data_IF_117340205680
#
_entry.id   IF_117340205680
#
_cell.length_a   1.000
_cell.length_b   1.000
_cell.length_c   1.000
_cell.angle_alpha   90.00
_cell.angle_beta   90.00
_cell.angle_gamma   90.00
#
_symmetry.space_group_name_H-M   'P 1'
#
loop_
_entity.id
_entity.type
_entity.pdbx_description
1 polymer ?
#
# COMPACT_ATOMS: atom_id res chain seq x y z
N UNK A 1 39.64 -33.81 13.70
CA UNK A 1 38.42 -33.40 13.97
C UNK A 1 37.91 -32.53 12.43
N UNK A 2 37.12 -33.06 11.80
CA UNK A 2 36.65 -32.83 10.83
C UNK A 2 35.45 -31.52 10.85
N UNK A 3 35.68 -30.09 11.18
CA UNK A 3 34.47 -29.45 10.59
C UNK A 3 33.66 -29.84 9.73
N UNK A 4 32.86 -30.05 9.70
CA UNK A 4 31.61 -29.99 9.35
C UNK A 4 31.07 -28.37 9.64
N UNK A 5 31.57 -28.03 8.16
CA UNK A 5 30.49 -26.32 8.21
C UNK A 5 29.73 -27.31 6.90
N UNK A 6 28.57 -27.31 7.89
CA UNK A 6 27.31 -27.37 7.02
C UNK A 6 27.01 -25.78 6.39
N UNK A 7 26.77 -26.07 5.29
CA UNK A 7 26.91 -24.79 4.36
C UNK A 7 24.96 -24.66 4.43
N UNK A 8 24.65 -23.63 5.12
CA UNK A 8 23.38 -23.57 5.10
C UNK A 8 23.12 -23.08 3.95
N UNK A 9 22.00 -23.54 3.16
CA UNK A 9 21.53 -22.98 1.75
C UNK A 9 21.31 -21.79 2.11
N UNK A 10 21.55 -20.63 1.98
CA UNK A 10 20.89 -19.40 1.54
C UNK A 10 19.05 -19.93 0.99
N UNK A 11 18.27 -19.24 1.97
CA UNK A 11 16.81 -18.85 1.60
C UNK A 11 16.79 -17.99 0.23
N UNK A 12 16.19 -19.02 -1.04
CA UNK A 12 16.01 -18.26 -2.62
C UNK A 12 14.59 -17.96 -2.15
N UNK A 13 14.63 -16.51 -2.03
CA UNK A 13 13.28 -15.66 -2.38
C UNK A 13 12.97 -15.19 -3.69
N UNK A 14 11.50 -15.15 -3.94
CA UNK A 14 11.68 -15.02 -5.20
C UNK A 14 10.43 -13.02 -4.60
N UNK A 15 10.30 -12.28 -5.18
CA UNK A 15 9.98 -11.29 -4.86
C UNK A 15 8.65 -11.09 -6.08
N UNK A 16 7.54 -10.72 -5.17
CA UNK A 16 6.43 -10.26 -6.38
C UNK A 16 6.20 -8.81 -6.09
N UNK A 17 5.99 -7.51 -6.75
CA UNK A 17 5.71 -5.95 -6.72
C UNK A 17 5.19 -5.36 -7.60
N UNK A 18 4.62 -4.13 -7.17
CA UNK A 18 4.43 -3.11 -8.35
C UNK A 18 5.19 -2.12 -8.14
N UNK A 19 6.12 -2.00 -6.67
CA UNK A 19 6.43 -0.56 -6.28
C UNK A 19 8.01 -0.90 -5.64
N UNK A 20 8.52 -0.14 -6.18
CA UNK A 20 10.01 0.17 -5.80
C UNK A 20 9.79 1.02 -4.43
N UNK A 21 10.07 0.52 -3.12
CA UNK A 21 10.10 0.75 -1.83
C UNK A 21 11.19 0.63 -0.82
N UNK A 22 11.17 0.82 0.33
CA UNK A 22 12.29 0.12 1.33
C UNK A 22 12.04 -0.67 1.40
N UNK A 23 10.86 -1.74 1.28
CA UNK A 23 11.20 -2.82 1.35
C UNK A 23 11.53 -3.90 0.84
N UNK A 24 11.43 -3.56 -1.05
CA UNK A 24 12.18 -3.83 -1.88
C UNK A 24 13.65 -3.76 -1.56
N UNK A 25 14.01 -2.34 -1.25
CA UNK A 25 15.39 -2.55 -1.08
C UNK A 25 16.10 -3.13 0.07
N UNK A 26 15.61 -3.32 0.78
CA UNK A 26 15.60 -4.23 1.93
C UNK A 26 15.93 -5.40 2.19
N UNK A 27 15.06 -6.51 1.18
CA UNK A 27 15.09 -7.40 0.97
C UNK A 27 16.49 -8.20 0.20
N UNK A 28 16.51 -7.09 -1.57
CA UNK A 28 17.47 -6.87 -1.90
C UNK A 28 19.35 -6.70 -1.18
N UNK A 29 19.24 -6.40 -0.35
CA UNK A 29 20.35 -5.86 0.47
C UNK A 29 20.48 -7.05 1.61
N UNK A 30 19.33 -7.91 1.97
CA UNK A 30 19.64 -8.78 3.12
C UNK A 30 19.71 -10.13 2.46
N UNK A 31 18.84 -10.72 1.76
CA UNK A 31 18.56 -11.95 1.02
C UNK A 31 18.63 -12.52 0.19
N UNK A 32 18.83 -13.74 -0.32
CA UNK A 32 18.96 -14.34 -1.65
C UNK A 32 17.60 -13.94 -2.66
N UNK A 33 17.95 -13.02 -3.37
CA UNK A 33 16.57 -12.99 -4.29
C UNK A 33 16.39 -13.52 -5.52
N UNK A 34 15.98 -14.47 -5.94
CA UNK A 34 16.44 -15.12 -7.50
C UNK A 34 15.52 -15.13 -8.79
N UNK A 35 14.57 -14.46 -8.15
CA UNK A 35 13.76 -13.30 -9.31
C UNK A 35 12.90 -12.42 -8.92
N UNK A 36 12.46 -11.32 -9.59
CA UNK A 36 11.38 -10.56 -9.49
C UNK A 36 10.33 -10.52 -10.41
N UNK A 37 9.20 -10.38 -10.04
CA UNK A 37 7.86 -10.49 -10.92
C UNK A 37 7.52 -8.82 -10.56
N UNK A 38 7.40 -8.34 -11.74
CA UNK A 38 6.40 -7.00 -11.48
C UNK A 38 5.50 -7.31 -12.24
N UNK A 39 4.10 -7.40 -11.64
CA UNK A 39 2.40 -7.43 -12.21
C UNK A 39 2.07 -5.91 -12.72
N UNK A 40 1.43 -6.03 -13.88
CA UNK A 40 0.53 -4.51 -14.10
C UNK A 40 -0.30 -4.76 -14.34
N UNK A 41 -1.37 -3.98 -14.28
CA UNK A 41 -2.75 -3.50 -14.56
C UNK A 41 -2.40 -2.86 -15.85
N UNK A 42 -3.20 -3.32 -17.23
CA UNK A 42 -3.09 -3.03 -18.53
C UNK A 42 -3.31 -1.65 -18.66
N UNK A 43 -4.51 -1.04 -17.71
CA UNK A 43 -5.46 -0.13 -17.80
C UNK A 43 -5.37 1.53 -17.49
N UNK A 44 -3.49 1.38 -16.83
CA UNK A 44 -3.66 2.90 -16.56
C UNK A 44 -2.46 3.58 -17.10
N UNK A 45 -1.56 3.06 -17.53
CA UNK A 45 -0.32 4.19 -18.15
C UNK A 45 -0.32 4.42 -19.51
N UNK A 46 -1.51 5.56 -19.58
CA UNK A 46 -1.91 6.60 -20.57
C UNK A 46 -0.77 7.30 -20.72
N UNK A 47 0.36 7.71 -19.63
CA UNK A 47 1.23 9.01 -20.48
C UNK A 47 2.75 8.65 -20.05
N UNK A 48 3.63 9.24 -20.98
CA UNK A 48 5.35 9.56 -21.16
C UNK A 48 5.50 9.47 -19.90
N UNK A 49 5.16 10.63 -19.07
CA UNK A 49 4.72 10.88 -17.54
C UNK A 49 4.82 9.77 -16.67
N UNK A 50 4.20 9.10 -16.57
CA UNK A 50 3.95 7.68 -15.63
C UNK A 50 4.86 6.90 -15.94
N UNK A 51 5.41 6.67 -17.61
CA UNK A 51 6.22 5.54 -17.27
C UNK A 51 8.02 6.29 -16.98
N UNK A 52 7.61 7.62 -16.80
CA UNK A 52 8.81 8.11 -16.18
C UNK A 52 9.03 8.22 -15.11
N UNK A 53 8.08 8.01 -14.25
CA UNK A 53 8.00 8.46 -12.65
C UNK A 53 7.99 6.98 -11.86
N UNK A 54 7.29 6.17 -12.38
CA UNK A 54 7.51 4.62 -12.15
C UNK A 54 8.69 4.45 -12.25
N UNK A 55 9.98 4.54 -11.55
CA UNK A 55 11.36 3.82 -11.67
C UNK A 55 10.87 2.92 -11.88
N UNK A 56 11.63 2.08 -12.71
CA UNK A 56 11.13 0.91 -12.97
C UNK A 56 12.29 -0.20 -12.39
N UNK A 57 10.91 -1.22 -11.45
CA UNK A 57 11.54 -2.42 -10.80
C UNK A 57 12.10 -3.30 -12.03
N UNK A 58 12.32 -3.18 -13.48
CA UNK A 58 12.77 -3.43 -14.39
C UNK A 58 14.59 -2.90 -14.23
N UNK A 59 14.68 -1.76 -13.81
CA UNK A 59 15.85 -0.96 -13.52
C UNK A 59 16.55 -1.58 -11.88
N UNK A 60 15.60 -1.58 -11.15
CA UNK A 60 16.32 -1.95 -10.09
C UNK A 60 16.64 -3.61 -10.18
N UNK A 61 15.80 -4.27 -10.66
CA UNK A 61 16.78 -5.91 -11.31
C UNK A 61 17.72 -6.22 -11.64
N UNK A 62 17.99 -5.29 -12.97
CA UNK A 62 19.18 -4.80 -13.77
C UNK A 62 20.54 -4.82 -13.04
N UNK A 63 20.17 -3.82 -12.05
CA UNK A 63 20.95 -2.88 -11.14
C UNK A 63 21.49 -4.05 -9.61
N UNK A 64 20.82 -4.72 -9.73
CA UNK A 64 21.15 -5.67 -9.06
C UNK A 64 21.50 -7.14 -9.21
N UNK A 65 21.35 -7.35 -10.92
CA UNK A 65 21.84 -8.59 -11.56
C UNK A 65 20.90 -9.69 -11.23
N UNK A 66 19.26 -9.35 -10.91
CA UNK A 66 18.41 -10.36 -10.98
C UNK A 66 17.27 -10.58 -11.85
N UNK A 67 17.15 -11.66 -12.02
CA UNK A 67 16.12 -11.98 -13.19
C UNK A 67 14.46 -11.39 -12.97
N UNK A 68 14.27 -10.94 -14.28
CA UNK A 68 13.03 -10.03 -14.25
C UNK A 68 11.83 -10.69 -15.20
N UNK A 69 10.68 -10.42 -14.49
CA UNK A 69 9.55 -10.80 -15.52
C UNK A 69 8.35 -9.74 -15.25
N UNK A 70 8.09 -9.00 -16.37
CA UNK A 70 7.19 -8.24 -16.57
C UNK A 70 5.48 -9.66 -16.34
N UNK A 71 4.85 -9.39 -15.98
CA UNK A 71 3.37 -9.97 -15.86
C UNK A 71 2.45 -8.75 -16.36
N UNK A 72 1.96 -8.93 -17.63
CA UNK A 72 1.00 -8.28 -18.16
C UNK A 72 -0.44 -8.22 -17.61
N UNK A 73 -0.84 -9.22 -17.19
CA UNK A 73 -2.62 -9.19 -16.60
C UNK A 73 -2.61 -10.66 -15.56
N UNK A 74 -3.48 -10.44 -15.14
CA UNK A 74 -3.91 -11.82 -14.20
C UNK A 74 -4.19 -13.26 -14.73
N UNK A 75 -3.98 -13.48 -16.43
CA UNK A 75 -4.24 -14.60 -16.84
C UNK A 75 -2.82 -15.47 -17.52
N UNK A 76 -2.04 -14.50 -17.30
CA UNK A 76 -0.22 -14.81 -17.79
C UNK A 76 0.37 -16.35 -17.11
N UNK A 77 0.45 -17.31 -17.20
CA UNK A 77 1.05 -18.09 -16.56
C UNK A 77 2.50 -18.01 -16.34
N UNK A 78 2.68 -17.88 -14.76
CA UNK A 78 4.05 -17.20 -14.46
C UNK A 78 4.69 -18.17 -13.37
N UNK A 79 3.76 -19.69 -13.20
CA UNK A 79 4.48 -21.12 -12.99
C UNK A 79 5.40 -21.56 -13.19
N UNK A 80 5.61 -21.72 -14.52
CA UNK A 80 6.94 -22.38 -15.19
C UNK A 80 7.80 -21.11 -15.17
N UNK A 81 8.11 -19.84 -15.37
CA UNK A 81 9.04 -18.98 -14.85
C UNK A 81 9.63 -19.16 -12.95
N UNK A 82 8.74 -19.64 -12.15
CA UNK A 82 8.91 -19.50 -10.76
C UNK A 82 9.23 -20.86 -10.98
N UNK A 83 9.03 -22.11 -11.24
CA UNK A 83 9.95 -23.52 -11.54
C UNK A 83 11.23 -23.00 -11.44
N UNK A 84 11.33 -22.67 -12.64
CA UNK A 84 12.75 -22.57 -13.09
C UNK A 84 13.86 -21.88 -12.45
N UNK A 85 13.33 -21.05 -11.46
CA UNK A 85 13.96 -20.07 -10.28
C UNK A 85 14.05 -20.71 -8.82
N UNK A 86 13.25 -21.98 -8.71
CA UNK A 86 12.91 -22.79 -7.89
C UNK A 86 12.69 -21.89 -6.16
N UNK A 87 12.45 -20.70 -6.03
CA UNK A 87 12.30 -20.25 -4.66
C UNK A 87 11.86 -21.17 -3.62
N UNK A 88 12.40 -21.36 -2.74
CA UNK A 88 12.03 -21.49 -1.01
C UNK A 88 10.89 -20.85 -0.50
N UNK A 89 11.00 -19.37 -0.83
CA UNK A 89 9.80 -18.44 -0.36
C UNK A 89 9.54 -17.83 -1.07
N UNK A 90 8.17 -17.56 -1.40
CA UNK A 90 7.75 -16.36 -2.74
C UNK A 90 7.16 -14.91 -1.29
N UNK A 91 7.50 -13.64 -1.52
CA UNK A 91 7.42 -12.10 -0.78
C UNK A 91 6.78 -11.86 -1.70
N UNK A 92 5.37 -11.36 -1.62
CA UNK A 92 4.25 -10.40 -2.09
C UNK A 92 4.35 -8.94 -1.32
N UNK A 93 4.22 -8.45 -2.09
CA UNK A 93 4.06 -6.88 -1.96
C UNK A 93 3.49 -6.07 -3.25
N UNK A 94 2.05 -5.36 -2.17
CA UNK A 94 1.68 -4.24 -3.44
C UNK A 94 1.38 -5.12 -4.65
N UNK A 95 0.31 -6.08 -4.46
CA UNK A 95 -0.16 -7.23 -5.70
C UNK A 95 -1.31 -6.72 -6.05
N UNK A 96 -1.57 -6.29 -7.22
CA UNK A 96 -3.31 -5.76 -7.66
C UNK A 96 -4.11 -7.00 -7.81
N UNK A 97 -4.16 -8.32 -7.82
CA UNK A 97 -4.58 -9.35 -8.32
C UNK A 97 -4.47 -10.39 -7.03
N UNK A 98 -5.23 -11.64 -6.94
CA UNK A 98 -5.43 -12.96 -6.49
C UNK A 98 -4.20 -13.47 -7.26
N UNK A 99 -3.41 -13.97 -6.26
CA UNK A 99 -2.40 -15.05 -7.00
C UNK A 99 -2.77 -16.57 -7.30
N UNK A 100 -2.82 -17.38 -8.31
CA UNK A 100 -3.49 -18.83 -8.18
C UNK A 100 -2.51 -19.72 -7.43
N UNK A 101 -3.62 -20.60 -6.85
CA UNK A 101 -3.13 -21.79 -5.46
C UNK A 101 -2.00 -22.37 -6.16
N UNK A 102 -1.76 -22.81 -7.59
CA UNK A 102 -0.37 -23.20 -8.36
C UNK A 102 0.42 -22.48 -8.12
N UNK A 103 0.87 -21.12 -7.61
CA UNK A 103 1.85 -20.04 -7.95
C UNK A 103 1.95 -20.34 -6.36
N UNK A 104 1.27 -19.84 -5.36
CA UNK A 104 1.25 -19.70 -3.91
C UNK A 104 1.81 -20.94 -2.89
N UNK A 105 1.10 -21.60 -3.45
CA UNK A 105 1.38 -23.12 -2.81
C UNK A 105 2.94 -24.05 -3.01
N UNK A 106 3.45 -23.22 -4.29
CA UNK A 106 4.05 -23.67 -5.06
C UNK A 106 5.78 -24.16 -4.46
N UNK A 107 6.16 -22.94 -3.42
CA UNK A 107 7.27 -22.57 -2.72
C UNK A 107 7.21 -23.61 -1.52
N UNK A 108 8.39 -24.04 -1.08
CA UNK A 108 8.62 -25.21 -0.13
C UNK A 108 7.66 -24.47 1.19
N UNK A 109 8.23 -23.32 1.31
CA UNK A 109 7.93 -22.63 2.87
C UNK A 109 6.66 -21.50 2.63
N UNK A 110 6.11 -22.18 1.21
CA UNK A 110 4.38 -20.93 1.04
C UNK A 110 5.07 -19.96 0.59
N UNK A 111 4.03 -18.88 0.49
CA UNK A 111 3.98 -17.61 -0.49
C UNK A 111 3.45 -16.59 0.96
N UNK A 112 4.05 -15.18 1.14
CA UNK A 112 3.90 -14.32 2.35
C UNK A 112 3.41 -13.11 1.79
N UNK A 113 2.49 -12.22 2.21
CA UNK A 113 2.22 -11.02 2.19
C UNK A 113 2.46 -9.92 3.08
N UNK A 114 2.81 -8.42 2.52
CA UNK A 114 3.25 -7.64 3.38
C UNK A 114 1.51 -7.04 3.46
N UNK A 115 0.69 -6.70 4.60
CA UNK A 115 -0.37 -6.23 4.29
C UNK A 115 -0.24 -4.94 5.11
N UNK A 116 -1.12 -3.49 4.73
CA UNK A 116 -0.87 -2.18 5.84
C UNK A 116 -2.05 -2.36 6.40
N UNK A 117 -2.71 -2.91 7.48
CA UNK A 117 -3.07 -3.16 7.83
C UNK A 117 -2.94 -4.48 9.03
N UNK A 118 -3.58 -4.01 10.65
CA UNK A 118 -3.56 -4.96 11.35
C UNK A 118 -4.72 -5.99 11.13
N UNK A 119 -4.19 -7.03 10.30
CA UNK A 119 -5.18 -8.21 10.19
C UNK A 119 -6.16 -8.96 11.39
N UNK A 120 -7.29 -8.78 11.01
CA UNK A 120 -8.15 -9.12 10.10
C UNK A 120 -8.74 -7.83 10.26
N UNK A 121 -8.76 -6.70 10.28
CA UNK A 121 -9.01 -5.23 10.03
C UNK A 121 -8.81 -5.12 8.97
N UNK A 122 -9.68 -4.60 7.80
CA UNK A 122 -9.43 -4.29 6.71
C UNK A 122 -8.48 -4.97 5.65
N UNK A 123 -9.06 -5.99 5.31
CA UNK A 123 -8.70 -7.05 4.17
C UNK A 123 -9.05 -6.58 2.70
N UNK A 124 -8.13 -6.70 2.04
CA UNK A 124 -8.61 -6.09 0.40
C UNK A 124 -7.56 -5.16 0.03
N UNK A 125 -7.50 -4.56 -0.58
CA UNK A 125 -6.94 -3.82 -1.62
C UNK A 125 -5.99 -2.20 -1.14
N UNK A 126 -7.03 -1.39 -0.37
CA UNK A 126 -6.63 -0.01 0.06
C UNK A 126 -7.16 0.37 1.17
N UNK A 127 -6.34 -0.68 2.18
CA UNK A 127 -6.24 -0.55 3.99
C UNK A 127 -6.59 0.70 4.36
N UNK A 128 -5.08 1.51 4.05
CA UNK A 128 -4.79 2.98 4.49
C UNK A 128 -6.04 3.95 4.00
N UNK A 129 -6.98 3.91 3.13
CA UNK A 129 -8.03 4.83 2.64
C UNK A 129 -9.04 4.74 3.27
N UNK A 130 -9.23 3.29 4.00
CA UNK A 130 -9.95 2.80 5.56
C UNK A 130 -9.82 3.27 6.55
N UNK A 131 -8.69 2.87 6.87
CA UNK A 131 -8.34 3.60 8.14
C UNK A 131 -8.42 5.11 8.36
N UNK A 132 -8.27 6.26 7.30
CA UNK A 132 -8.57 7.56 7.38
C UNK A 132 -9.96 7.70 7.18
N UNK A 133 -10.87 6.69 6.60
CA UNK A 133 -12.72 6.96 6.24
C UNK A 133 -12.68 6.15 8.32
N UNK A 134 -12.48 5.41 8.23
CA UNK A 134 -13.28 5.20 9.73
C UNK A 134 -12.26 5.91 11.26
N UNK A 135 -11.56 7.11 10.66
CA UNK A 135 -10.46 8.02 11.43
C UNK A 135 -10.08 6.81 12.86
N UNK A 136 -9.49 5.98 12.32
CA UNK A 136 -8.84 4.58 13.17
C UNK A 136 -7.30 5.03 13.40
N UNK A 137 -7.24 5.49 14.29
CA UNK A 137 -5.81 6.32 14.92
C UNK A 137 -4.67 5.23 14.98
N UNK A 138 -4.81 3.97 15.11
CA UNK A 138 -4.37 2.57 15.59
C UNK A 138 -3.94 2.10 14.66
N UNK A 139 -2.94 1.51 14.04
CA UNK A 139 -3.24 0.32 12.63
C UNK A 139 -1.63 -0.13 13.00
N UNK A 140 -1.39 -0.63 11.68
CA UNK A 140 -0.32 -1.28 11.05
C UNK A 140 0.26 -1.71 10.02
N UNK A 141 0.89 -2.85 10.05
CA UNK A 141 1.70 -4.15 8.98
C UNK A 141 1.55 -5.37 9.78
N UNK A 142 0.74 -6.19 8.86
CA UNK A 142 0.59 -7.89 8.87
C UNK A 142 1.60 -8.43 8.01
N UNK A 143 2.34 -8.96 8.30
CA UNK A 143 3.08 -10.63 7.35
C UNK A 143 2.20 -11.52 7.54
N UNK A 144 1.44 -12.55 6.83
CA UNK A 144 0.68 -13.85 6.50
C UNK A 144 0.85 -13.92 5.38
N UNK A 145 0.66 -15.55 5.37
CA UNK A 145 0.80 -16.72 4.67
C UNK A 145 -0.72 -16.43 3.58
N UNK A 146 -0.34 -16.36 2.41
CA UNK A 146 -1.53 -16.31 0.73
C UNK A 146 -2.28 -17.75 0.80
N UNK A 147 -3.43 -17.70 1.37
CA UNK A 147 -4.37 -18.46 1.21
C UNK A 147 -5.48 -18.42 -0.27
N UNK A 148 -6.39 -19.16 -0.21
CA UNK A 148 -7.72 -18.79 -1.63
C UNK A 148 -8.55 -17.60 -1.15
N UNK A 149 -8.07 -17.20 -0.12
CA UNK A 149 -9.08 -16.25 0.17
C UNK A 149 -8.00 -14.52 -0.52
N UNK A 150 -8.67 -13.87 0.22
CA UNK A 150 -8.29 -12.34 0.36
C UNK A 150 -7.78 -11.80 1.67
N UNK A 151 -6.22 -11.84 1.44
CA UNK A 151 -5.58 -11.63 3.38
C UNK A 151 -6.03 -12.30 4.15
N UNK A 152 -6.66 -13.77 4.09
CA UNK A 152 -7.15 -14.34 5.15
C UNK A 152 -6.27 -15.39 5.66
N UNK A 153 -5.26 -15.96 5.06
CA UNK A 153 -4.42 -16.61 5.68
C UNK A 153 -3.54 -16.45 7.02
N UNK A 154 -3.01 -17.10 7.38
CA UNK A 154 -2.41 -17.25 8.74
C UNK A 154 -1.63 -16.09 8.91
N UNK A 155 -1.63 -15.60 10.15
CA UNK A 155 -0.45 -14.51 10.85
C UNK A 155 0.55 -14.79 11.14
N UNK A 156 1.66 -14.35 10.28
CA UNK A 156 3.39 -14.68 10.77
C UNK A 156 3.87 -13.83 11.92
N UNK A 157 3.38 -12.54 11.53
CA UNK A 157 3.88 -10.84 12.64
C UNK A 157 3.38 -10.09 12.07
N UNK A 158 2.58 -8.98 13.02
CA UNK A 158 2.19 -7.80 13.06
C UNK A 158 3.02 -6.74 13.97
N UNK A 159 2.93 -5.81 13.79
CA UNK A 159 3.80 -4.38 14.21
C UNK A 159 2.67 -3.42 14.06
N UNK A 160 2.59 -2.84 14.90
CA UNK A 160 1.81 -1.53 15.19
C UNK A 160 2.28 -0.08 14.92
N UNK A 161 1.32 0.61 13.97
CA UNK A 161 1.73 1.75 13.53
C UNK A 161 0.82 2.55 13.95
N UNK A 162 1.46 4.01 14.38
CA UNK A 162 -0.09 4.76 15.24
C UNK A 162 -0.16 6.13 13.94
N UNK A 163 -1.42 6.50 13.88
CA UNK A 163 -1.54 7.68 12.56
C UNK A 163 -1.58 8.58 13.23
N UNK A 164 -0.69 10.07 13.47
CA UNK A 164 -0.70 11.10 14.34
C UNK A 164 -2.29 11.99 13.17
N UNK A 165 -2.83 12.48 14.06
CA UNK A 165 -3.56 13.53 14.01
C UNK A 165 -3.44 14.40 12.75
N UNK A 166 -3.81 14.56 12.06
CA UNK A 166 -4.43 15.30 10.48
C UNK A 166 -2.72 14.46 9.84
N UNK A 167 -1.96 13.66 9.79
CA UNK A 167 -0.78 12.59 9.34
C UNK A 167 -1.60 12.65 7.68
N UNK A 168 -0.60 12.91 7.23
CA UNK A 168 -0.83 12.75 5.47
C UNK A 168 -0.59 11.21 5.01
N UNK A 169 -1.45 10.95 3.83
CA UNK A 169 -1.38 9.77 3.27
C UNK A 169 0.08 9.65 2.88
N UNK A 170 1.10 9.79 2.47
CA UNK A 170 2.08 9.70 2.09
C UNK A 170 3.62 9.74 3.19
N UNK A 171 2.91 10.29 4.39
CA UNK A 171 3.68 10.15 5.72
C UNK A 171 3.64 9.00 5.78
N UNK A 172 2.22 8.42 6.57
CA UNK A 172 1.48 7.29 6.91
C UNK A 172 2.29 6.05 6.34
N UNK A 173 2.16 6.57 4.71
CA UNK A 173 2.92 5.26 4.28
C UNK A 173 4.24 5.21 4.46
N UNK A 174 5.35 6.40 4.72
CA UNK A 174 6.20 5.97 4.87
C UNK A 174 6.55 5.11 6.08
N UNK A 175 5.86 5.49 7.10
CA UNK A 175 5.72 4.90 8.66
C UNK A 175 5.88 3.40 7.81
N UNK A 176 4.38 3.14 7.15
CA UNK A 176 4.28 1.52 6.66
C UNK A 176 5.45 0.79 5.90
N UNK A 177 6.02 1.94 5.07
CA UNK A 177 7.05 1.08 4.43
C UNK A 177 8.51 1.21 5.50
N UNK A 178 8.70 1.79 6.45
CA UNK A 178 10.18 1.68 7.16
C UNK A 178 9.40 0.25 8.29
N UNK A 179 8.36 0.06 8.91
CA UNK A 179 8.11 -0.76 10.01
C UNK A 179 7.55 -1.79 8.73
N UNK A 180 7.23 -1.72 7.79
CA UNK A 180 6.89 -3.26 6.98
C UNK A 180 7.97 -4.06 6.59
N UNK A 181 9.38 -3.25 5.90
CA UNK A 181 10.81 -3.74 6.02
C UNK A 181 11.16 -4.40 6.74
N UNK A 182 10.87 -3.66 8.34
CA UNK A 182 11.64 -4.84 9.12
C UNK A 182 10.75 -5.65 9.85
N UNK A 183 9.42 -5.92 9.59
CA UNK A 183 8.42 -6.47 10.05
C UNK A 183 8.49 -7.64 8.77
N UNK A 184 8.90 -7.74 7.85
CA UNK A 184 8.73 -8.62 6.36
C UNK A 184 10.38 -9.26 7.21
N UNK A 185 11.44 -8.80 7.11
CA UNK A 185 13.07 -9.54 7.43
C UNK A 185 12.72 -10.55 8.53
N UNK A 186 12.06 -10.04 9.43
CA UNK A 186 11.66 -10.80 10.61
C UNK A 186 10.61 -11.71 10.69
N UNK A 187 9.59 -11.60 9.93
CA UNK A 187 8.93 -12.80 9.15
C UNK A 187 9.74 -14.06 8.59
N UNK A 188 10.52 -13.44 7.72
CA UNK A 188 11.62 -14.48 6.86
C UNK A 188 12.30 -15.08 8.11
N UNK A 189 13.19 -14.41 8.55
CA UNK A 189 14.06 -15.16 9.58
C UNK A 189 13.49 -15.80 10.52
N UNK A 190 11.97 -15.63 11.13
CA UNK A 190 11.46 -17.15 11.88
C UNK A 190 11.01 -18.20 10.96
N UNK A 191 10.40 -18.17 9.54
CA UNK A 191 10.27 -18.83 8.62
C UNK A 191 11.75 -19.73 8.80
N UNK A 192 12.80 -19.17 8.30
CA UNK A 192 13.53 -19.61 7.85
C UNK A 192 14.53 -20.95 8.83
N UNK A 193 14.29 -19.92 10.52
CA UNK A 193 14.59 -20.97 11.10
C UNK A 193 13.61 -22.13 12.06
N UNK A 194 12.42 -21.78 11.05
CA UNK A 194 11.08 -22.65 11.39
C UNK A 194 10.73 -22.62 12.80
N UNK A 195 10.49 -21.43 13.39
CA UNK A 195 10.33 -20.38 14.94
C UNK A 195 8.88 -19.45 14.15
N UNK A 196 8.23 -19.43 13.72
CA UNK A 196 7.88 -19.11 12.78
C UNK A 196 5.83 -19.00 13.37
N UNK A 197 5.41 -18.21 13.89
CA UNK A 197 3.63 -18.66 14.29
C UNK A 197 3.03 -18.42 12.82
N UNK A 198 1.93 -19.50 13.43
CA UNK A 198 0.90 -19.72 12.29
C UNK A 198 -0.47 -19.26 12.81
N UNK A 199 -0.48 -17.92 13.14
CA UNK A 199 -2.06 -17.46 14.05
C UNK A 199 -3.02 -17.07 13.10
N UNK A 200 -4.41 -18.48 13.13
CA UNK A 200 -5.29 -18.06 12.01
C UNK A 200 -6.14 -17.19 12.87
N UNK A 201 -6.67 -16.62 11.42
CA UNK A 201 -7.87 -15.67 11.44
C UNK A 201 -9.33 -15.63 12.13
N UNK A 202 -9.54 -14.81 12.24
CA UNK A 202 -11.14 -14.90 12.23
C UNK A 202 -11.75 -15.04 10.74
N UNK A 203 -12.31 -15.85 11.02
CA UNK A 203 -13.55 -15.46 9.77
C UNK A 203 -14.04 -14.56 9.71
N UNK A 204 -14.94 -14.19 10.54
CA UNK A 204 -15.42 -12.53 10.34
C UNK A 204 -14.13 -11.29 10.69
N UNK A 205 -14.17 -10.48 9.71
CA UNK A 205 -13.74 -8.85 10.03
C UNK A 205 -14.36 -8.26 10.57
N UNK A 206 -13.45 -7.50 12.06
CA UNK A 206 -14.20 -6.62 12.72
C UNK A 206 -14.64 -5.20 11.93
N UNK A 207 -13.80 -5.06 10.79
CA UNK A 207 -14.34 -4.04 9.77
C UNK A 207 -14.74 -4.68 8.03
N UNK A 208 -15.39 -3.92 7.59
CA UNK A 208 -15.97 -4.27 6.05
C UNK A 208 -14.29 -4.45 5.03
N UNK A 209 -14.72 -4.58 4.33
CA UNK A 209 -13.73 -5.03 3.16
C UNK A 209 -13.10 -3.80 2.52
N UNK A 210 -11.70 -3.71 2.67
CA UNK A 210 -11.26 -2.29 2.21
C UNK A 210 -10.91 -2.41 0.67
N UNK A 211 -12.02 -2.14 -0.18
CA UNK A 211 -12.39 -1.93 -1.60
C UNK A 211 -11.81 -0.90 -2.20
N UNK A 212 -11.43 -1.35 -3.25
CA UNK A 212 -11.10 0.36 -3.80
C UNK A 212 -11.81 1.15 -4.32
N UNK A 213 -11.63 2.47 -3.95
CA UNK A 213 -12.52 3.30 -4.02
C UNK A 213 -12.67 3.92 -5.38
N UNK A 214 -13.56 4.22 -6.46
CA UNK A 214 -13.60 4.49 -7.56
C UNK A 214 -13.63 6.60 -6.93
N UNK A 215 -12.61 7.00 -7.98
CA UNK A 215 -13.13 8.38 -7.77
C UNK A 215 -13.93 9.24 -8.08
N UNK A 216 -14.90 8.86 -8.34
CA UNK A 216 -16.37 9.26 -8.72
C UNK A 216 -16.80 9.22 -8.15
N UNK A 217 -17.26 8.10 -6.86
CA UNK A 217 -17.58 8.50 -5.91
C UNK A 217 -17.15 8.36 -4.10
N UNK A 218 -16.03 8.68 -4.65
CA UNK A 218 -15.48 9.51 -3.18
C UNK A 218 -16.36 10.64 -2.69
N UNK A 219 -17.23 11.46 -2.87
CA UNK A 219 -17.85 12.75 -2.77
C UNK A 219 -18.68 12.04 -2.07
N UNK A 220 -19.65 10.96 -2.35
CA UNK A 220 -20.99 10.09 -1.84
C UNK A 220 -20.32 9.43 -0.61
N UNK A 221 -19.03 9.23 -0.32
CA UNK A 221 -18.23 8.63 0.54
C UNK A 221 -18.57 9.06 2.01
N UNK A 222 -18.36 10.32 1.92
CA UNK A 222 -18.29 11.71 2.90
C UNK A 222 -19.58 11.70 3.39
N UNK A 223 -19.54 11.63 4.61
CA UNK A 223 -20.57 11.87 5.41
C UNK A 223 -20.19 13.22 6.02
N UNK A 224 -20.77 14.56 5.89
CA UNK A 224 -21.11 15.83 5.92
C UNK A 224 -21.75 15.86 7.51
N UNK A 225 -21.96 15.41 8.65
CA UNK A 225 -22.35 15.41 9.31
C UNK A 225 -21.13 15.20 10.86
N UNK A 226 -19.92 14.42 9.97
CA UNK A 226 -18.75 14.45 10.96
C UNK A 226 -18.46 15.34 11.09
N UNK A 227 -18.09 16.02 12.52
CA UNK A 227 -17.02 16.70 13.31
C UNK A 227 -15.68 17.14 11.97
N UNK A 228 -15.55 18.45 11.87
CA UNK A 228 -14.47 19.03 11.45
C UNK A 228 -13.40 18.45 11.48
N UNK A 229 -12.74 17.81 13.00
CA UNK A 229 -11.53 17.40 12.94
C UNK A 229 -11.92 16.41 11.89
N UNK A 230 -12.88 14.86 11.89
CA UNK A 230 -12.63 14.10 11.55
C UNK A 230 -12.45 14.11 9.99
N UNK A 231 -13.14 15.36 9.62
CA UNK A 231 -13.48 15.69 7.80
C UNK A 231 -12.16 16.36 7.74
N UNK A 232 -11.60 16.63 8.16
CA UNK A 232 -10.25 17.41 8.47
C UNK A 232 -9.24 16.70 7.88
N UNK A 233 -9.00 15.48 9.36
CA UNK A 233 -8.45 14.30 9.25
C UNK A 233 -8.20 13.66 7.74
N UNK A 234 -9.61 13.43 7.49
CA UNK A 234 -10.25 12.03 6.45
C UNK A 234 -9.22 12.90 5.12
N UNK A 235 -9.55 14.28 4.87
CA UNK A 235 -9.19 15.19 3.45
C UNK A 235 -7.54 15.21 3.98
N UNK A 236 -6.84 15.10 4.80
CA UNK A 236 -5.32 15.10 4.78
C UNK A 236 -4.81 13.81 4.25
N UNK A 237 -5.24 12.94 4.70
CA UNK A 237 -5.59 11.41 4.55
C UNK A 237 -5.52 10.60 3.00
N UNK A 238 -6.69 11.61 2.23
CA UNK A 238 -7.01 10.93 1.25
C UNK A 238 -6.94 12.28 -0.03
N UNK A 239 -5.90 13.49 0.03
CA UNK A 239 -5.71 14.42 -0.70
C UNK A 239 -5.54 13.61 -1.97
N UNK A 240 -5.22 12.82 -2.85
CA UNK A 240 -5.15 12.03 -3.70
C UNK A 240 -6.95 12.19 -4.50
N UNK A 241 -7.31 11.52 -3.56
CA UNK A 241 -9.04 11.73 -4.48
C UNK A 241 -9.70 12.53 -4.14
N UNK A 242 -9.81 13.52 -3.35
CA UNK A 242 -10.03 15.19 -3.46
C UNK A 242 -9.45 16.13 -4.67
N UNK A 243 -8.05 15.57 -5.14
CA UNK A 243 -7.86 16.72 -6.15
C UNK A 243 -8.72 16.31 -7.52
N UNK A 244 -9.10 15.11 -7.68
CA UNK A 244 -10.10 15.06 -9.38
C UNK A 244 -11.37 15.08 -8.77
N UNK A 245 -12.14 16.02 -7.55
CA UNK A 245 -13.26 16.65 -7.83
C UNK A 245 -12.88 18.23 -7.85
N UNK A 246 -12.00 18.82 -7.08
CA UNK A 246 -11.74 20.03 -7.12
C UNK A 246 -10.85 20.62 -8.83
N UNK A 247 -10.27 19.64 -9.52
CA UNK A 247 -9.89 19.95 -10.55
C UNK A 247 -10.37 18.86 -11.96
N UNK A 248 -11.66 19.59 -12.15
CA UNK A 248 -12.22 18.78 -13.60
C UNK A 248 -11.96 18.84 -14.34
N UNK A 249 -10.11 19.39 -14.83
CA UNK A 249 -9.69 19.15 -15.73
C UNK A 249 -8.61 18.40 -15.82
N UNK A 250 -8.44 17.04 -16.51
CA UNK A 250 -7.79 15.68 -16.47
C UNK A 250 -6.40 16.35 -16.85
N UNK A 251 -5.98 17.54 -17.92
CA UNK A 251 -4.63 17.97 -17.78
C UNK A 251 -3.90 18.69 -16.66
N UNK A 252 -4.73 19.61 -16.49
CA UNK A 252 -4.64 20.31 -15.36
C UNK A 252 -4.59 19.34 -13.76
N UNK A 253 -5.17 18.12 -13.46
CA UNK A 253 -5.20 17.28 -12.35
C UNK A 253 -4.00 16.96 -12.40
N UNK A 254 -2.79 16.40 -13.50
CA UNK A 254 -1.80 15.78 -13.82
C UNK A 254 -0.43 17.04 -13.33
N UNK A 255 -0.59 18.26 -13.71
CA UNK A 255 0.23 19.31 -13.35
C UNK A 255 0.13 19.86 -11.88
N UNK A 256 -0.47 20.07 -11.01
CA UNK A 256 -1.55 20.25 -10.14
C UNK A 256 -1.80 19.15 -8.51
N UNK A 257 -1.37 18.95 -7.44
CA UNK A 257 -1.96 18.54 -6.40
C UNK A 257 -2.86 19.50 -5.32
N UNK A 258 -3.44 18.80 -5.00
CA UNK A 258 -4.09 19.54 -3.43
C UNK A 258 -3.33 19.31 -2.28
N UNK A 259 -3.44 20.77 -1.15
CA UNK A 259 -2.86 20.38 -0.01
C UNK A 259 -3.99 20.65 1.00
N UNK A 260 -4.25 20.14 1.66
CA UNK A 260 -5.32 20.37 2.76
C UNK A 260 -4.00 21.06 3.75
N UNK A 261 -4.90 22.50 4.05
CA UNK A 261 -4.06 23.05 5.22
C UNK A 261 -4.74 23.30 6.31
N UNK A 262 -5.17 24.77 7.17
CA UNK A 262 -5.80 24.49 8.69
C UNK A 262 -7.13 24.44 8.18
N UNK A 263 -7.59 23.82 9.48
CA UNK A 263 -8.97 23.85 9.80
C UNK A 263 -9.29 24.63 10.60
N UNK A 264 -10.39 25.24 10.71
CA UNK A 264 -11.08 26.83 11.64
C UNK A 264 -12.29 26.34 11.87
N UNK A 265 -12.26 26.27 12.98
CA UNK A 265 -14.04 26.26 13.49
C UNK A 265 -14.36 27.83 13.81
N UNK A 266 -15.22 27.40 13.52
CA UNK A 266 -16.10 29.03 12.82
C UNK A 266 -17.68 28.72 12.46
N UNK A 267 -18.74 29.29 13.15
CA UNK A 267 -20.23 29.74 12.69
C UNK A 267 -20.09 30.25 11.29
N UNK A 268 -20.87 29.84 10.16
CA UNK A 268 -21.51 29.88 8.71
C UNK A 268 -22.45 29.55 8.32
N UNK A 269 -22.87 30.35 7.36
CA UNK A 269 -24.10 30.36 6.93
C UNK A 269 -24.18 29.60 5.05
N UNK A 270 -22.79 28.95 4.97
CA UNK A 270 -22.71 27.99 3.10
C UNK A 270 -23.36 26.89 3.66
N UNK A 271 -24.07 26.58 2.73
CA UNK A 271 -23.76 25.16 2.55
C UNK A 271 -22.96 24.38 2.34
N UNK A 272 -23.03 23.17 3.05
CA UNK A 272 -22.29 22.22 3.57
C UNK A 272 -21.49 21.27 1.94
N UNK A 273 -20.27 21.31 2.57
CA UNK A 273 -19.54 20.79 0.90
C UNK A 273 -18.90 22.13 -0.02
N UNK A 274 -19.90 22.79 0.40
CA UNK A 274 -19.47 23.93 -0.77
C UNK A 274 -18.75 24.75 -0.82
N UNK A 275 -17.77 24.99 -1.81
CA UNK A 275 -16.20 26.00 -1.95
C UNK A 275 -16.33 27.12 -2.39
N UNK A 276 -15.79 27.73 -1.11
CA UNK A 276 -15.46 28.92 -0.91
C UNK A 276 -14.05 30.31 -1.27
N UNK A 277 -14.02 31.04 -0.97
CA UNK A 277 -12.55 31.84 -1.04
C UNK A 277 -13.03 32.78 0.09
N UNK A 278 -11.96 33.27 1.39
CA UNK A 278 -11.97 34.08 1.98
C UNK A 278 -10.40 35.25 1.86
N UNK A 279 -10.09 35.90 3.00
CA UNK A 279 -8.73 36.62 2.99
C UNK A 279 -8.28 35.43 3.42
N UNK A 280 -8.14 34.22 3.86
CA UNK A 280 -7.52 33.45 4.35
C UNK A 280 -7.05 32.06 3.34
N UNK A 281 -8.05 32.29 2.15
CA UNK A 281 -8.11 31.28 1.29
C UNK A 281 -9.16 30.45 0.50
N UNK A 282 -8.90 29.31 -0.06
CA UNK A 282 -9.58 29.01 -0.97
C UNK A 282 -10.39 27.78 0.34
N UNK A 283 -11.64 27.46 1.04
CA UNK A 283 -11.77 26.48 1.41
C UNK A 283 -13.38 25.73 0.97
N UNK A 284 -13.53 24.35 1.87
CA UNK A 284 -14.61 23.76 2.17
C UNK A 284 -15.56 24.17 3.69
N UNK A 285 -16.38 24.12 2.87
CA UNK A 285 -17.87 24.48 3.99
C UNK A 285 -17.77 23.63 4.47
N UNK A 286 -17.45 23.27 5.98
CA UNK A 286 -17.72 22.00 6.98
C UNK A 286 -18.63 22.06 8.11
N UNK A 287 -19.27 21.32 8.92
CA UNK A 287 -20.10 21.29 9.60
C UNK A 287 -19.36 21.84 10.92
N UNK A 288 -19.62 22.91 11.69
CA UNK A 288 -19.00 23.43 12.39
C UNK A 288 -17.18 24.25 12.27
N UNK A 289 -17.08 24.19 10.90
CA UNK A 289 -16.30 25.26 10.33
C UNK A 289 -15.76 25.25 8.65
N UNK A 290 -14.62 25.38 8.48
CA UNK A 290 -13.79 25.44 7.13
C UNK A 290 -12.52 24.33 6.99
N UNK A 291 -12.52 23.96 5.59
CA UNK A 291 -11.07 23.14 5.84
C UNK A 291 -10.60 23.84 4.69
N UNK A 292 -9.36 24.43 4.99
CA UNK A 292 -8.84 25.62 3.62
C UNK A 292 -7.99 24.59 3.08
N UNK A 293 -7.76 24.79 1.25
CA UNK A 293 -6.77 24.03 0.54
C UNK A 293 -5.79 24.92 0.02
N UNK A 294 -4.94 24.67 -0.85
CA UNK A 294 -4.45 25.05 -1.61
C UNK A 294 -3.73 24.91 -2.94
N UNK A 295 -4.26 24.60 -4.70
CA UNK A 295 -3.52 24.15 -5.54
C UNK A 295 -1.82 24.08 -5.45
N UNK A 296 -0.76 23.18 -5.07
CA UNK A 296 0.42 23.41 -5.56
C UNK A 296 0.75 22.65 -6.94
N UNK A 297 2.17 23.05 -7.63
CA UNK A 297 2.56 22.39 -8.42
C UNK A 297 2.84 21.08 -8.11
N UNK A 298 2.99 19.49 -9.12
CA UNK A 298 3.53 18.77 -8.31
C UNK A 298 4.99 18.52 -8.94
N UNK A 299 5.63 17.90 -7.86
CA UNK A 299 7.10 18.07 -7.66
C UNK A 299 7.39 16.18 -7.71
N UNK A 300 7.63 15.90 -8.84
CA UNK A 300 7.85 14.18 -8.06
C UNK A 300 9.48 13.74 -7.28
N UNK A 301 10.03 15.18 -7.12
CA UNK A 301 10.83 14.54 -6.26
C UNK A 301 10.89 14.88 -4.44
N UNK A 302 9.64 15.05 -4.65
CA UNK A 302 8.60 15.63 -3.04
C UNK A 302 7.86 14.08 -3.03
N UNK A 303 8.16 13.19 -2.95
CA UNK A 303 7.53 12.30 -2.53
C UNK A 303 7.61 11.99 -0.93
#
# INVERSE_FOLDING_TARGET
MLLYFYLVANLKILIITQKKSKVLSTLLESKEVVGIIEPREDKHLSSIVEKAIFKNIKSVAKKYHIPYLLMKDRKQNILDWIRDKNPDLIVVYSMPFLLKEEVFSFPSLGTINLHTALLPKYRGAVPIFWTYYYFDMDTGVTVHYIDKGEDTGDIVLQKEVKVDFGERYYELRSKFEEIGAVAILEAINNIESGKANRIKQSIDSPTPRAIRVKREYYIELIDWNWNLERIWHFFRGTENYLKHILIKNKFISKIFRIEIGKMEIVGHNFVIGSLHKDVNGKFIACKGGKVYYKFKLWNPEKK
#
